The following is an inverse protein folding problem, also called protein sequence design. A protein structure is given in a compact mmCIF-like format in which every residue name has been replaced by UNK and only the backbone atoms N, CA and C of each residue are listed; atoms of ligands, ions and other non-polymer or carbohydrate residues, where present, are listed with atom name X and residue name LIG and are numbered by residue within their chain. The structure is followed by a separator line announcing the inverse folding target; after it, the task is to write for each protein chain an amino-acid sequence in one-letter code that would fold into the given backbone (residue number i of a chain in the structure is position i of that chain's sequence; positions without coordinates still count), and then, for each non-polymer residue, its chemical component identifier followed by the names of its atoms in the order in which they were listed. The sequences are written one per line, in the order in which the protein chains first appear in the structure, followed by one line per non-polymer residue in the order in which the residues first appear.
data_IF_483117607420
#
_entry.id   IF_483117607420
#
_cell.length_a   1.000
_cell.length_b   1.000
_cell.length_c   1.000
_cell.angle_alpha   90.00
_cell.angle_beta   90.00
_cell.angle_gamma   90.00
#
_symmetry.space_group_name_H-M   'P 1'
#
loop_
_entity.id
_entity.type
_entity.pdbx_description
1 polymer ?
#
# COMPACT_ATOMS: atom_id res chain seq x y z
N UNK A 1 1.32 1.98 16.74
CA UNK A 1 1.99 1.44 15.64
C UNK A 1 1.01 0.85 14.63
N UNK A 2 1.55 1.96 13.27
CA UNK A 2 1.08 2.33 12.17
C UNK A 2 1.61 0.67 11.48
N UNK A 3 0.46 0.53 11.00
CA UNK A 3 0.88 -0.93 10.24
C UNK A 3 1.08 0.01 8.49
N UNK A 4 2.06 -1.15 7.79
CA UNK A 4 2.06 -1.08 6.56
C UNK A 4 0.69 -0.62 5.50
N UNK A 5 -0.52 -1.41 5.84
CA UNK A 5 -2.09 -1.36 5.29
C UNK A 5 -2.53 -0.02 5.71
N UNK A 6 -2.17 0.38 6.80
CA UNK A 6 -2.54 1.82 7.41
C UNK A 6 -2.18 3.03 6.72
N UNK A 7 -0.73 3.09 6.88
CA UNK A 7 -0.02 3.25 5.51
C UNK A 7 -0.39 3.80 3.94
N UNK A 8 -0.62 2.88 3.81
CA UNK A 8 -1.04 2.89 2.12
C UNK A 8 -2.43 3.82 2.27
N UNK A 9 -3.08 3.16 3.02
CA UNK A 9 -4.49 3.86 3.04
C UNK A 9 -4.29 5.23 3.47
N UNK A 10 -3.60 6.10 4.22
CA UNK A 10 -3.50 7.00 4.13
C UNK A 10 -3.27 7.53 2.92
N UNK A 11 -2.00 7.13 2.51
CA UNK A 11 -1.72 7.92 1.34
C UNK A 11 -2.37 7.75 -0.16
N UNK A 12 -3.02 6.61 -0.19
CA UNK A 12 -4.36 6.88 -0.97
C UNK A 12 -5.28 7.66 -0.90
N UNK A 13 -5.73 8.02 0.27
CA UNK A 13 -6.65 8.84 0.73
C UNK A 13 -6.01 10.65 0.67
N UNK A 14 -4.50 10.80 0.68
CA UNK A 14 -4.43 12.51 1.01
C UNK A 14 -3.97 12.65 -0.97
N UNK A 15 -4.78 11.48 -1.75
CA UNK A 15 -4.39 11.82 -3.06
C UNK A 15 -5.75 11.42 -3.62
N UNK A 16 -6.61 11.99 -2.75
CA UNK A 16 -8.44 11.49 -3.07
C UNK A 16 -8.52 10.53 -4.17
N UNK A 17 -7.52 9.07 -3.99
CA UNK A 17 -8.45 7.69 -4.64
C UNK A 17 -9.24 6.94 -4.06
N UNK A 18 -10.30 6.88 -4.74
CA UNK A 18 -11.05 5.30 -4.63
C UNK A 18 -10.33 3.71 -4.83
N UNK A 19 -10.40 3.04 -4.21
CA UNK A 19 -9.54 1.87 -4.38
C UNK A 19 -10.02 1.42 -5.59
N UNK A 20 -11.37 1.91 -6.70
CA UNK A 20 -11.44 0.95 -8.02
C UNK A 20 -10.09 1.77 -8.94
N UNK A 21 -9.68 3.07 -8.46
CA UNK A 21 -9.36 4.13 -9.29
C UNK A 21 -7.45 3.65 -9.18
N UNK A 22 -7.35 3.00 -7.93
CA UNK A 22 -6.16 2.37 -7.98
C UNK A 22 -6.03 1.04 -8.84
N UNK A 23 -7.08 0.49 -8.74
CA UNK A 23 -6.83 -0.89 -9.37
C UNK A 23 -6.65 -0.62 -10.93
N UNK A 24 -7.53 -0.10 -11.38
CA UNK A 24 -7.47 1.11 -12.75
C UNK A 24 -6.25 0.96 -13.19
N UNK A 25 -5.44 2.30 -12.62
CA UNK A 25 -4.10 2.35 -12.85
C UNK A 25 -2.64 1.49 -12.47
N UNK A 26 -2.99 0.85 -11.63
CA UNK A 26 -1.65 0.08 -11.99
C UNK A 26 -2.09 -0.92 -12.37
N UNK A 27 -3.30 -1.43 -13.03
CA UNK A 27 -3.35 -2.48 -14.27
C UNK A 27 -2.82 -1.78 -15.34
N UNK A 28 -3.16 -0.47 -16.14
CA UNK A 28 -3.03 0.08 -17.29
C UNK A 28 -1.76 0.67 -16.77
N UNK A 29 -1.25 1.32 -16.30
CA UNK A 29 0.25 2.14 -15.88
C UNK A 29 1.67 1.17 -15.95
N UNK A 30 0.90 0.03 -14.94
CA UNK A 30 2.57 -0.60 -14.23
C UNK A 30 1.59 -2.15 -15.06
N UNK A 31 1.05 -3.05 -15.55
CA UNK A 31 0.31 -3.60 -15.72
C UNK A 31 -0.14 -4.90 -14.35
N UNK A 32 -0.05 -4.29 -13.63
CA UNK A 32 0.02 -5.27 -11.73
C UNK A 32 -1.74 -5.35 -11.75
N UNK A 33 -1.33 -6.41 -12.14
CA UNK A 33 -3.11 -7.41 -11.84
C UNK A 33 -3.66 -7.31 -10.41
N UNK A 34 -4.54 -6.52 -10.06
CA UNK A 34 -5.02 -6.23 -8.43
C UNK A 34 -6.04 -6.55 -8.44
N UNK A 35 -7.15 -6.17 -6.95
CA UNK A 35 -8.99 -6.05 -7.03
C UNK A 35 -8.98 -4.94 -5.68
N UNK A 36 -10.00 -4.42 -5.56
CA UNK A 36 -10.70 -4.25 -4.79
C UNK A 36 -10.75 -4.32 -2.99
N UNK A 37 -10.69 -5.64 -3.50
CA UNK A 37 -10.90 -6.85 -2.11
C UNK A 37 -9.89 -7.24 -1.31
N UNK A 38 -8.49 -7.14 -2.50
CA UNK A 38 -7.31 -7.26 -1.67
C UNK A 38 -6.90 -6.19 -1.12
N UNK A 39 -6.53 -4.86 -1.96
CA UNK A 39 -6.68 -3.86 -1.65
C UNK A 39 -6.93 -3.16 -0.23
N UNK A 40 -8.32 -3.42 -0.13
CA UNK A 40 -9.23 -3.49 1.19
C UNK A 40 -8.90 -4.02 2.16
N UNK A 41 -8.62 -5.50 1.98
CA UNK A 41 -8.44 -6.26 2.96
C UNK A 41 -6.28 -5.79 3.54
N UNK A 42 -5.91 -5.23 2.86
CA UNK A 42 -4.40 -4.86 2.92
C UNK A 42 -4.47 -3.74 3.83
N UNK A 43 -5.57 -2.92 3.55
CA UNK A 43 -5.74 -1.48 3.97
C UNK A 43 -6.16 -1.36 5.52
N UNK A 44 -6.49 -2.64 5.67
CA UNK A 44 -7.97 -2.89 7.13
C UNK A 44 -7.31 -3.45 7.87
N UNK A 45 -5.43 -4.20 7.29
CA UNK A 45 -4.87 -5.71 8.53
C UNK A 45 -5.40 -7.11 8.35
N UNK A 46 -6.61 -6.77 7.75
CA UNK A 46 -7.27 -8.28 7.55
C UNK A 46 -6.22 -9.12 6.95
N UNK A 47 -5.50 -8.81 5.54
CA UNK A 47 -4.61 -9.45 5.42
C UNK A 47 -2.99 -9.22 5.43
N UNK A 48 -2.10 -9.43 5.87
CA UNK A 48 -0.99 -9.14 6.27
C UNK A 48 0.63 -9.36 5.33
N UNK A 49 -0.13 -9.91 4.57
CA UNK A 49 0.97 -10.40 3.95
C UNK A 49 0.43 -9.50 2.53
N UNK A 50 1.44 -8.78 1.82
CA UNK A 50 1.51 -7.63 0.43
C UNK A 50 2.40 -8.16 -0.25
N UNK A 51 1.83 -8.74 -1.90
CA UNK A 51 3.17 -9.39 -2.74
C UNK A 51 3.92 -8.08 -3.00
N UNK A 52 5.38 -8.61 -3.30
CA UNK A 52 6.40 -7.50 -3.27
C UNK A 52 5.87 -6.51 -4.35
N UNK A 53 5.61 -7.00 -5.60
CA UNK A 53 5.56 -6.50 -6.86
C UNK A 53 4.53 -5.38 -6.77
N UNK A 54 3.61 -6.02 -5.72
CA UNK A 54 2.07 -5.06 -5.72
C UNK A 54 2.68 -3.58 -4.58
N UNK A 55 3.89 -4.07 -3.81
CA UNK A 55 4.33 -3.35 -2.89
C UNK A 55 5.12 -2.06 -3.47
N UNK A 56 5.98 -2.34 -4.29
CA UNK A 56 6.66 -1.81 -5.12
C UNK A 56 5.88 -0.47 -6.42
N UNK A 57 4.87 -1.18 -7.15
CA UNK A 57 3.42 -0.22 -7.81
C UNK A 57 3.22 0.86 -6.67
N UNK A 58 2.70 0.32 -5.72
CA UNK A 58 2.04 1.13 -4.74
C UNK A 58 3.26 2.20 -4.24
N UNK A 59 3.99 1.89 -4.15
CA UNK A 59 5.25 2.97 -3.69
C UNK A 59 5.76 3.82 -4.42
N UNK A 60 5.71 3.32 -5.96
CA UNK A 60 6.09 4.55 -7.00
C UNK A 60 4.74 5.38 -7.26
N UNK A 61 3.31 4.71 -7.77
CA UNK A 61 2.08 5.37 -7.73
C UNK A 61 1.63 6.37 -6.40
N UNK A 62 1.57 5.78 -5.12
CA UNK A 62 1.70 6.79 -3.96
C UNK A 62 2.58 8.11 -3.97
N UNK A 63 4.34 8.24 -4.55
CA UNK A 63 5.05 8.79 -4.50
C UNK A 63 5.53 8.79 -2.98
N UNK A 64 5.73 6.91 -2.44
CA UNK A 64 6.55 6.90 -1.24
C UNK A 64 7.68 6.93 -1.16
N UNK A 65 8.71 7.11 -0.21
CA UNK A 65 9.73 7.16 0.05
C UNK A 65 10.07 5.91 0.86
N UNK A 66 10.77 4.57 -0.22
CA UNK A 66 10.91 3.71 0.45
C UNK A 66 11.90 3.06 1.59
N UNK A 67 12.82 4.36 1.86
CA UNK A 67 13.42 4.53 3.03
C UNK A 67 12.49 5.12 4.46
N UNK A 68 11.48 5.54 4.28
CA UNK A 68 10.88 6.39 5.12
C UNK A 68 9.96 5.16 5.58
N UNK A 69 9.15 4.34 4.70
CA UNK A 69 8.54 2.94 4.96
C UNK A 69 9.46 2.01 5.76
N UNK A 70 10.81 1.52 5.21
CA UNK A 70 11.50 0.83 5.92
C UNK A 70 11.63 0.92 7.34
N UNK A 71 12.12 2.23 7.77
CA UNK A 71 12.43 3.25 8.96
C UNK A 71 11.39 2.46 9.69
N UNK A 72 9.78 3.11 9.07
CA UNK A 72 8.03 2.62 9.94
C UNK A 72 8.62 1.16 9.96
N UNK A 73 8.52 0.09 9.28
CA UNK A 73 8.60 -1.38 9.55
C UNK A 73 9.48 -1.71 10.89
N UNK A 74 10.65 -1.07 10.20
CA UNK A 74 11.97 -1.66 11.73
C UNK A 74 11.38 -0.78 13.07
N UNK A 75 10.95 0.50 13.44
CA UNK A 75 10.65 0.85 14.39
C UNK A 75 9.51 -0.01 14.49
N UNK A 76 8.63 -0.30 14.39
CA UNK A 76 7.44 -1.15 14.83
C UNK A 76 7.88 -2.81 15.20
N UNK A 77 8.68 -3.31 14.89
CA UNK A 77 9.30 -4.17 15.17
C UNK A 77 10.22 -4.64 16.66
N UNK A 78 10.72 -2.94 17.32
CA UNK A 78 11.36 -2.88 18.25
C UNK A 78 10.53 -2.59 19.12
N UNK A 79 9.40 -2.04 18.64
CA UNK A 79 8.33 -1.73 19.70
C UNK A 79 7.39 -2.92 20.57
N UNK A 80 7.80 -4.44 20.06
CA UNK A 80 7.35 -5.75 20.03
C UNK A 80 8.15 -5.91 21.14
#
# INVERSE_FOLDING_TARGET
MITIGKYLRKKRLLKNLTLQQVVDTTKTEYGCTTSTSVLSAIETDKNKIIDGELLFVLSDFYEIDLQELQTLILKNLQIK
#
